data_IF_890882651145
#
_entry.id   IF_890882651145
#
_cell.length_a   1.000
_cell.length_b   1.000
_cell.length_c   1.000
_cell.angle_alpha   90.00
_cell.angle_beta   90.00
_cell.angle_gamma   90.00
#
_symmetry.space_group_name_H-M   'P 1'
#
loop_
_entity.id
_entity.type
_entity.pdbx_description
1 polymer ?
#
# COMPACT_ATOMS: atom_id res chain seq x y z
N UNK A 1 -23.57 -3.94 9.11
CA UNK A 1 -22.35 -3.38 8.66
C UNK A 1 -21.63 -2.79 10.28
N UNK A 2 -21.27 -3.40 10.76
CA UNK A 2 -20.49 -3.54 12.04
C UNK A 2 -19.09 -1.95 11.75
N UNK A 3 -20.01 -0.69 12.38
CA UNK A 3 -18.48 0.21 11.90
C UNK A 3 -17.57 -0.36 12.91
N UNK A 4 -16.25 -0.47 12.51
CA UNK A 4 -14.86 -1.33 12.96
C UNK A 4 -14.93 -0.03 13.32
N UNK A 5 -14.80 0.51 14.59
CA UNK A 5 -14.61 1.18 15.70
C UNK A 5 -13.04 1.43 15.64
N UNK A 6 -12.40 2.45 15.08
CA UNK A 6 -10.92 2.25 15.01
C UNK A 6 -10.28 2.24 16.22
N UNK A 7 -9.42 1.28 16.87
CA UNK A 7 -8.70 1.18 17.93
C UNK A 7 -7.62 2.16 17.96
N UNK A 8 -7.70 3.55 19.13
CA UNK A 8 -6.27 4.19 19.22
C UNK A 8 -5.51 4.14 19.70
N UNK A 9 -5.33 2.55 20.25
CA UNK A 9 -4.30 2.54 21.26
C UNK A 9 -3.08 1.49 19.70
N UNK A 10 -3.98 0.46 19.19
CA UNK A 10 -3.51 -0.26 18.15
C UNK A 10 -2.98 0.83 17.09
N UNK A 11 -3.72 2.02 16.67
CA UNK A 11 -3.65 2.77 15.92
C UNK A 11 -2.29 3.33 16.26
N UNK A 12 -2.25 4.17 17.04
CA UNK A 12 -1.18 4.54 17.74
C UNK A 12 0.35 4.15 17.95
N UNK A 13 -0.15 2.62 18.12
CA UNK A 13 1.03 1.39 18.71
C UNK A 13 1.66 1.65 17.21
N UNK A 14 1.09 1.40 15.81
CA UNK A 14 1.55 1.91 14.78
C UNK A 14 2.35 2.65 14.15
N UNK A 15 1.54 3.94 14.72
CA UNK A 15 2.36 5.12 14.38
C UNK A 15 3.83 5.65 15.29
N UNK A 16 3.70 4.88 16.22
CA UNK A 16 5.01 5.03 16.75
C UNK A 16 5.94 4.20 16.20
N UNK A 17 5.54 3.07 15.51
CA UNK A 17 6.61 2.05 14.93
C UNK A 17 7.05 3.06 13.78
N UNK A 18 6.07 3.50 12.75
CA UNK A 18 6.56 4.48 11.35
C UNK A 18 7.06 5.20 11.94
N UNK A 19 6.84 5.96 12.70
CA UNK A 19 8.03 7.16 13.61
C UNK A 19 8.77 6.84 13.97
N UNK A 20 9.05 5.69 14.17
CA UNK A 20 10.42 5.53 15.28
C UNK A 20 10.57 6.13 16.61
N UNK A 21 8.95 6.39 17.20
CA UNK A 21 9.23 7.12 18.77
C UNK A 21 8.49 5.91 19.90
N UNK A 22 8.78 6.15 20.77
CA UNK A 22 8.48 5.42 22.13
C UNK A 22 7.73 5.83 22.79
N UNK A 23 7.12 7.86 22.84
CA UNK A 23 6.24 8.38 23.81
C UNK A 23 5.15 8.70 23.22
N UNK A 24 4.17 9.10 23.67
CA UNK A 24 3.11 9.98 23.25
C UNK A 24 3.22 11.51 23.30
N UNK A 25 4.18 12.04 23.81
CA UNK A 25 4.58 13.31 23.95
C UNK A 25 5.52 13.55 22.55
N UNK A 26 6.12 13.04 22.00
CA UNK A 26 7.15 12.90 20.29
C UNK A 26 6.10 12.79 19.64
N UNK A 27 5.18 11.90 19.51
CA UNK A 27 4.17 11.57 18.82
C UNK A 27 3.04 13.07 18.43
N UNK A 28 2.93 13.61 19.72
CA UNK A 28 2.15 14.86 20.00
C UNK A 28 2.70 15.60 19.29
N UNK A 29 4.49 16.26 19.65
CA UNK A 29 5.10 16.89 18.77
C UNK A 29 5.23 16.68 17.13
N UNK A 30 5.43 15.15 16.78
CA UNK A 30 5.33 15.58 15.55
C UNK A 30 4.11 15.86 14.54
N UNK A 31 3.21 14.93 15.53
CA UNK A 31 1.56 15.49 14.78
C UNK A 31 1.20 17.38 15.11
N UNK A 32 2.53 18.53 15.54
CA UNK A 32 2.06 19.85 15.99
C UNK A 32 1.03 20.06 16.66
N UNK A 33 0.90 19.11 17.70
CA UNK A 33 -0.25 19.41 18.98
C UNK A 33 0.37 19.27 20.21
N UNK A 34 -0.40 19.84 21.10
CA UNK A 34 0.44 20.29 22.82
C UNK A 34 -0.10 18.41 22.85
N UNK A 35 1.16 17.96 24.00
CA UNK A 35 0.60 16.69 24.88
C UNK A 35 -1.12 16.45 25.38
N UNK A 36 -1.57 17.88 26.10
CA UNK A 36 -2.70 17.74 26.55
C UNK A 36 -3.84 17.48 25.58
N UNK A 37 -3.55 18.23 24.53
CA UNK A 37 -4.63 18.03 23.35
C UNK A 37 -4.57 16.44 22.86
N UNK A 38 -3.31 15.51 22.72
CA UNK A 38 -3.95 14.49 22.35
C UNK A 38 -4.30 13.69 23.01
N UNK A 39 -3.86 14.10 24.81
CA UNK A 39 -4.19 12.82 25.56
C UNK A 39 -5.62 13.18 25.88
N UNK A 40 -6.57 14.47 25.74
CA UNK A 40 -7.74 14.46 25.72
C UNK A 40 -8.28 13.90 24.78
N UNK A 41 -7.46 13.75 22.97
CA UNK A 41 -8.30 13.39 22.35
C UNK A 41 -8.36 11.33 22.42
N UNK A 42 -7.12 10.85 23.07
CA UNK A 42 -7.11 9.52 23.30
C UNK A 42 -8.52 9.29 24.33
N UNK A 43 -8.40 9.92 25.30
CA UNK A 43 -9.48 9.68 25.85
C UNK A 43 -10.64 9.93 25.99
N UNK A 44 -11.34 10.66 24.46
CA UNK A 44 -12.16 10.54 23.81
C UNK A 44 -12.54 9.62 22.42
N UNK A 45 -11.34 8.59 22.48
CA UNK A 45 -11.35 7.86 21.15
C UNK A 45 -11.23 8.75 19.83
N UNK A 46 -11.16 9.68 20.09
CA UNK A 46 -10.59 10.40 18.41
C UNK A 46 -9.58 10.81 18.35
N UNK A 47 -9.35 10.26 16.84
CA UNK A 47 -7.81 9.49 16.21
C UNK A 47 -7.48 10.71 15.40
N UNK A 48 -6.42 11.66 15.26
CA UNK A 48 -6.12 12.46 14.57
C UNK A 48 -6.05 12.18 13.33
N UNK A 49 -6.81 11.46 12.16
CA UNK A 49 -6.45 10.91 11.02
C UNK A 49 -5.65 12.38 10.31
N UNK A 50 -6.48 13.00 9.96
CA UNK A 50 -5.90 14.27 8.69
C UNK A 50 -4.95 14.83 9.64
N UNK A 51 -4.20 14.84 10.41
CA UNK A 51 -3.06 15.10 11.14
C UNK A 51 -1.93 14.03 10.89
N UNK A 52 -2.37 12.87 10.81
CA UNK A 52 -1.26 11.55 10.53
C UNK A 52 -1.27 11.63 9.40
N UNK A 53 -2.41 11.93 8.38
CA UNK A 53 -2.37 11.69 7.06
C UNK A 53 -1.33 13.07 6.23
N UNK A 54 -1.53 13.99 7.04
CA UNK A 54 -0.80 15.01 6.85
C UNK A 54 0.62 15.16 7.04
N UNK A 55 0.95 14.41 7.93
CA UNK A 55 2.54 14.36 8.77
C UNK A 55 2.97 13.19 7.51
N UNK A 56 2.51 11.92 7.61
CA UNK A 56 2.49 10.74 6.18
C UNK A 56 3.47 11.06 5.25
N UNK A 57 2.16 12.76 4.56
CA UNK A 57 2.96 13.06 3.28
C UNK A 57 4.08 13.89 3.17
N UNK A 58 4.66 14.45 4.61
CA UNK A 58 5.84 14.68 5.15
C UNK A 58 7.09 14.03 5.48
N UNK A 59 6.54 12.83 6.50
CA UNK A 59 7.72 12.23 6.52
C UNK A 59 7.83 10.52 5.85
N UNK A 60 6.45 10.87 4.86
CA UNK A 60 7.14 9.04 3.88
C UNK A 60 6.74 8.52 4.76
N UNK A 61 5.63 7.82 5.13
CA UNK A 61 5.14 6.70 5.82
C UNK A 61 3.59 6.46 5.34
N UNK A 62 3.57 5.06 5.57
CA UNK A 62 1.63 4.81 5.37
C UNK A 62 0.59 5.00 5.99
N UNK A 63 -0.34 6.08 5.85
CA UNK A 63 -1.13 6.41 7.04
C UNK A 63 -2.38 5.77 6.87
N UNK A 64 -2.32 5.55 6.09
CA UNK A 64 -3.36 4.05 5.67
C UNK A 64 -3.19 2.92 6.61
N UNK A 65 -1.97 2.45 6.46
CA UNK A 65 -1.64 1.51 7.32
C UNK A 65 -1.75 1.92 9.24
N UNK A 66 -1.81 2.82 9.51
CA UNK A 66 -1.66 3.45 11.02
C UNK A 66 -3.05 3.80 11.09
N UNK A 67 -4.24 3.95 10.25
CA UNK A 67 -5.37 3.78 10.55
C UNK A 67 -6.02 2.67 10.42
N UNK A 68 -5.81 1.69 9.04
CA UNK A 68 -6.59 0.45 8.94
C UNK A 68 -6.05 -0.81 9.45
N UNK A 69 -5.07 -0.98 9.22
CA UNK A 69 -4.36 -1.94 10.00
C UNK A 69 -3.16 -3.18 9.14
N UNK A 70 -4.12 -2.50 7.80
CA UNK A 70 -3.62 -3.42 6.69
C UNK A 70 -2.57 -2.88 5.89
N UNK A 71 -1.00 -3.52 5.98
CA UNK A 71 -0.13 -2.94 5.04
C UNK A 71 -0.48 -2.77 3.48
N UNK A 72 -0.31 -1.97 2.68
CA UNK A 72 -0.08 -1.65 1.66
C UNK A 72 -0.28 -3.16 0.54
N UNK A 73 0.51 -4.14 0.95
CA UNK A 73 0.29 -5.35 0.32
C UNK A 73 -1.13 -6.08 0.56
N UNK A 74 -1.50 -6.07 1.33
CA UNK A 74 -2.67 -6.40 2.02
C UNK A 74 -3.86 -5.90 1.18
N UNK A 75 -4.02 -4.72 1.34
CA UNK A 75 -4.72 -3.49 0.75
C UNK A 75 -4.76 -3.82 -0.80
N UNK A 76 -3.98 -3.90 -1.60
CA UNK A 76 -3.50 -4.18 -3.04
C UNK A 76 -3.96 -5.56 -3.67
N UNK A 77 -4.14 -6.34 -2.09
CA UNK A 77 -5.04 -7.83 -2.40
C UNK A 77 -6.05 -8.28 -2.29
N UNK A 78 -6.47 -7.53 -1.52
CA UNK A 78 -8.23 -7.04 -1.16
C UNK A 78 -8.50 -6.42 -2.55
N UNK A 79 -8.08 -5.28 -3.07
CA UNK A 79 -8.20 -4.59 -4.19
C UNK A 79 -8.82 -5.90 -5.29
N UNK A 80 -7.24 -6.26 -5.27
CA UNK A 80 -6.99 -6.83 -7.01
C UNK A 80 -8.29 -7.79 -6.61
N UNK A 81 -8.35 -8.85 -5.84
CA UNK A 81 -9.16 -9.67 -5.28
C UNK A 81 -10.52 -9.26 -5.49
N UNK A 82 -11.24 -7.88 -5.13
CA UNK A 82 -12.79 -7.03 -5.59
C UNK A 82 -12.48 -6.74 -7.06
N UNK A 83 -11.49 -6.51 -7.80
CA UNK A 83 -11.64 -6.23 -8.94
C UNK A 83 -11.66 -7.60 -10.02
N UNK A 84 -11.18 -8.60 -9.89
CA UNK A 84 -11.81 -9.96 -10.05
C UNK A 84 -10.44 -9.98 -11.11
N UNK A 85 -9.01 -9.63 -10.65
CA UNK A 85 -7.81 -10.44 -10.97
C UNK A 85 -7.18 -10.14 -10.01
N UNK A 86 -6.85 -11.41 -9.55
CA UNK A 86 -6.23 -11.54 -7.47
C UNK A 86 -5.28 -11.64 -8.22
N UNK A 87 -4.21 -11.17 -7.30
CA UNK A 87 -2.52 -11.09 -7.38
C UNK A 87 -2.55 -12.89 -6.99
N UNK A 88 -1.85 -13.82 -8.20
CA UNK A 88 -0.92 -14.91 -7.69
C UNK A 88 0.52 -14.18 -7.19
N UNK A 89 0.30 -15.22 -5.94
CA UNK A 89 2.06 -15.15 -5.83
C UNK A 89 2.86 -15.98 -7.28
N UNK A 90 3.95 -14.75 -7.23
CA UNK A 90 5.08 -15.31 -8.10
C UNK A 90 5.32 -16.60 -7.90
N UNK A 91 5.67 -17.30 -8.68
CA UNK A 91 5.97 -18.64 -8.32
C UNK A 91 7.49 -18.55 -8.62
N UNK A 92 8.20 -19.63 -8.10
CA UNK A 92 9.49 -19.95 -7.68
C UNK A 92 10.39 -19.19 -8.83
N UNK A 93 10.56 -19.80 -10.06
CA UNK A 93 10.75 -19.45 -11.66
C UNK A 93 10.64 -18.30 -12.18
N UNK A 94 9.52 -17.56 -11.67
CA UNK A 94 9.11 -16.29 -12.16
C UNK A 94 9.98 -15.03 -11.70
N UNK A 95 10.42 -15.93 -10.40
CA UNK A 95 11.41 -14.69 -9.39
C UNK A 95 12.69 -14.17 -10.12
N UNK A 96 13.21 -15.12 -11.12
CA UNK A 96 14.39 -14.63 -11.68
C UNK A 96 14.45 -13.76 -13.02
N UNK A 97 13.18 -13.78 -13.62
CA UNK A 97 12.82 -13.20 -14.69
C UNK A 97 12.57 -11.13 -13.98
N UNK A 98 11.48 -11.58 -12.71
CA UNK A 98 11.83 -10.23 -11.90
C UNK A 98 12.96 -9.56 -11.41
N UNK A 99 13.76 -10.28 -10.73
CA UNK A 99 14.94 -10.09 -10.26
C UNK A 99 15.81 -9.00 -11.68
N UNK A 100 16.47 -9.79 -13.07
CA UNK A 100 16.37 -9.26 -14.14
C UNK A 100 15.30 -7.94 -14.54
N UNK A 101 14.33 -8.29 -14.26
CA UNK A 101 13.75 -6.93 -14.98
C UNK A 101 14.02 -6.31 -13.93
N UNK A 102 13.86 -5.79 -12.68
CA UNK A 102 14.51 -5.28 -11.84
C UNK A 102 15.65 -4.36 -11.90
N UNK A 103 16.90 -5.02 -12.58
CA UNK A 103 17.98 -4.89 -12.83
C UNK A 103 18.12 -3.86 -14.24
N UNK A 104 17.29 -4.12 -14.84
CA UNK A 104 17.11 -3.73 -16.53
C UNK A 104 17.09 -1.87 -16.39
N UNK A 105 17.71 -1.04 -16.96
CA UNK A 105 17.44 -0.04 -17.30
C UNK A 105 16.37 0.58 -17.45
N UNK A 106 15.51 1.57 -17.52
CA UNK A 106 14.37 2.40 -18.35
C UNK A 106 14.23 2.09 -19.79
N UNK A 107 15.35 2.26 -20.59
CA UNK A 107 15.26 2.06 -21.97
C UNK A 107 15.15 0.32 -22.07
N UNK A 108 15.77 -0.56 -21.32
CA UNK A 108 15.60 -1.64 -21.85
C UNK A 108 14.19 -2.50 -21.71
N UNK A 109 13.94 -1.99 -20.20
CA UNK A 109 12.18 -2.16 -19.83
C UNK A 109 10.92 -1.44 -20.56
N UNK A 110 11.43 -0.08 -21.33
CA UNK A 110 10.80 0.17 -22.64
C UNK A 110 10.74 -1.15 -24.17
N UNK A 111 12.12 -1.05 -24.32
CA UNK A 111 11.99 -2.56 -25.53
C UNK A 111 11.02 -3.71 -24.86
N UNK A 112 11.45 -4.35 -23.77
CA UNK A 112 10.49 -5.47 -23.52
C UNK A 112 9.36 -5.07 -23.57
N UNK A 113 9.03 -4.37 -23.01
CA UNK A 113 7.45 -3.86 -23.04
C UNK A 113 6.55 -3.60 -24.55
N UNK A 114 7.81 -3.08 -25.16
CA UNK A 114 6.80 -3.15 -26.71
C UNK A 114 6.89 -3.89 -27.36
N UNK A 115 8.07 -5.45 -27.13
CA UNK A 115 7.68 -6.20 -27.37
C UNK A 115 6.78 -6.99 -27.08
N UNK A 116 6.49 -7.52 -26.08
CA UNK A 116 5.67 -7.81 -25.30
C UNK A 116 3.93 -7.48 -25.60
N UNK A 117 3.73 -6.27 -25.80
CA UNK A 117 2.64 -5.48 -26.36
C UNK A 117 2.45 -5.81 -27.95
N UNK A 118 3.55 -5.80 -28.65
CA UNK A 118 3.00 -6.23 -29.77
C UNK A 118 2.80 -7.86 -30.18
N UNK A 119 3.01 -8.61 -28.92
CA UNK A 119 3.23 -10.22 -29.31
C UNK A 119 1.88 -10.39 -28.70
N UNK A 120 1.20 -9.85 -27.75
CA UNK A 120 -0.44 -9.69 -27.23
C UNK A 120 -0.90 -9.05 -28.47
N UNK A 121 -0.81 -8.26 -29.17
CA UNK A 121 -1.63 -8.01 -30.49
C UNK A 121 -1.49 -9.10 -31.66
N UNK A 122 -0.40 -9.80 -31.85
CA UNK A 122 -0.54 -10.81 -32.75
C UNK A 122 -1.14 -11.96 -32.12
N UNK A 123 -1.53 -12.49 -30.99
CA UNK A 123 -2.08 -13.38 -30.00
C UNK A 123 -3.59 -13.21 -30.52
N UNK A 124 -4.37 -12.11 -29.92
CA UNK A 124 -5.49 -11.63 -30.78
C UNK A 124 -6.27 -11.78 -32.03
N UNK A 125 -5.53 -12.01 -33.20
CA UNK A 125 -5.00 -11.67 -34.73
C UNK A 125 -5.65 -13.65 -34.87
N UNK A 126 -5.49 -14.77 -34.04
CA UNK A 126 -5.52 -15.78 -34.37
C UNK A 126 -6.78 -16.69 -34.79
N UNK A 127 -7.73 -16.31 -33.77
CA UNK A 127 -8.81 -17.08 -33.72
C UNK A 127 -10.40 -16.77 -34.58
N UNK A 128 -9.67 -16.87 -35.92
CA UNK A 128 -10.90 -17.37 -37.18
C UNK A 128 -10.37 -18.12 -38.58
N UNK A 129 -9.78 -19.02 -37.90
CA UNK A 129 -9.97 -20.24 -39.08
C UNK A 129 -10.66 -21.22 -38.58
N UNK A 130 -11.66 -21.97 -38.55
CA UNK A 130 -12.09 -22.78 -39.96
C UNK A 130 -12.37 -23.83 -39.42
N UNK A 131 -13.72 -24.65 -39.44
CA UNK A 131 -14.08 -25.71 -39.15
C UNK A 131 -14.99 -25.79 -40.18
N UNK A 132 -14.95 -27.14 -41.24
CA UNK A 132 -15.81 -27.35 -42.42
C UNK A 132 -17.13 -27.77 -42.32
#
# INVERSE_FOLDING_TARGET
MSEEVLDFDAALLRLKGELKVRTDKEVAKRLGMSPTAFNDRKKRRSFPEDRVRALASKEFFDADYVVTGLPRSAREMIHAARSGRPMRPVAHEEHQVLEMWRACSAGDKALVLGLLARLATLSDGGSNFGNP
#
